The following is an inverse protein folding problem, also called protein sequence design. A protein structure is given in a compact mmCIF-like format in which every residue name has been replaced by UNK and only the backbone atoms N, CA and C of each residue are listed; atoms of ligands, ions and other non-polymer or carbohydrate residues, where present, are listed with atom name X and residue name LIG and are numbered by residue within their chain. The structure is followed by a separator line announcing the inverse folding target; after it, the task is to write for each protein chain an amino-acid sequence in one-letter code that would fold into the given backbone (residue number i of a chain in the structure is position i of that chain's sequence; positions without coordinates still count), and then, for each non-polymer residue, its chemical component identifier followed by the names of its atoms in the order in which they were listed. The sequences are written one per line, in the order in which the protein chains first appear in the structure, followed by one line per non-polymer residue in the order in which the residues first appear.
data_IF_150362281763
#
_entry.id   IF_150362281763
#
_cell.length_a   1.000
_cell.length_b   1.000
_cell.length_c   1.000
_cell.angle_alpha   90.00
_cell.angle_beta   90.00
_cell.angle_gamma   90.00
#
_symmetry.space_group_name_H-M   'P 1'
#
loop_
_entity.id
_entity.type
_entity.pdbx_description
1 polymer ?
#
# COMPACT_ATOMS: atom_id res chain seq x y z
N UNK A 1 8.44 4.74 -5.04
CA UNK A 1 8.78 2.87 -5.53
C UNK A 1 9.24 2.38 -4.45
N UNK A 2 9.63 1.41 -4.29
CA UNK A 2 10.22 0.86 -3.40
C UNK A 2 11.33 1.07 -2.25
N UNK A 3 11.40 2.12 -2.74
CA UNK A 3 12.92 3.19 -1.60
C UNK A 3 12.20 3.57 -0.35
N UNK A 4 11.19 4.17 -0.37
CA UNK A 4 10.21 5.01 0.50
C UNK A 4 9.36 3.60 1.28
N UNK A 5 9.84 2.63 0.99
CA UNK A 5 8.78 1.14 1.93
C UNK A 5 8.84 1.29 3.29
N UNK A 6 10.20 1.63 3.60
CA UNK A 6 10.95 1.55 4.88
C UNK A 6 10.31 2.61 6.32
N UNK A 7 9.78 3.92 5.27
CA UNK A 7 9.31 4.94 6.04
C UNK A 7 7.61 5.21 6.18
N UNK A 8 6.78 4.15 5.18
CA UNK A 8 5.49 4.63 5.10
C UNK A 8 4.94 4.28 6.58
N UNK A 9 5.27 3.40 7.39
CA UNK A 9 4.68 3.85 8.88
C UNK A 9 4.33 4.80 9.16
N UNK A 10 5.83 5.38 9.12
CA UNK A 10 6.18 6.32 10.48
C UNK A 10 5.20 7.81 9.40
N UNK A 11 5.14 7.87 8.51
CA UNK A 11 4.88 8.58 7.61
C UNK A 11 3.65 9.06 7.07
N UNK A 12 3.03 8.18 7.56
CA UNK A 12 0.96 7.69 7.11
C UNK A 12 0.32 7.36 7.99
N UNK A 13 1.23 6.49 9.01
CA UNK A 13 0.18 6.06 10.63
C UNK A 13 -0.29 4.80 9.95
N UNK A 14 -0.73 3.72 11.12
CA UNK A 14 -2.12 2.76 10.20
C UNK A 14 -3.34 3.06 9.85
N UNK A 15 -3.95 4.19 9.84
CA UNK A 15 -5.13 4.67 9.45
C UNK A 15 -4.71 4.45 7.97
N UNK A 16 -3.86 5.73 7.55
CA UNK A 16 -3.08 6.11 6.53
C UNK A 16 -2.88 5.03 5.54
N UNK A 17 -2.12 3.83 5.98
CA UNK A 17 -1.64 2.53 5.63
C UNK A 17 -3.13 1.93 5.20
N UNK A 18 -4.41 1.59 6.17
CA UNK A 18 -5.43 0.85 5.91
C UNK A 18 -6.57 1.67 4.96
N UNK A 19 -6.39 3.40 4.77
CA UNK A 19 -7.27 3.50 3.73
C UNK A 19 -6.47 3.23 2.06
N UNK A 20 -5.06 3.07 2.24
CA UNK A 20 -4.34 3.14 0.81
C UNK A 20 -4.74 1.38 0.65
N UNK A 21 -4.84 0.75 1.25
CA UNK A 21 -5.43 -0.82 1.46
C UNK A 21 -6.95 -1.27 0.85
N UNK A 22 -7.44 -0.17 1.25
CA UNK A 22 -9.03 -0.38 1.26
C UNK A 22 -9.14 0.60 -0.36
N UNK A 23 -8.90 1.28 -0.53
CA UNK A 23 -8.83 2.21 -2.00
C UNK A 23 -7.96 0.79 -3.17
N UNK A 24 -7.00 0.02 -2.93
CA UNK A 24 -6.11 -0.69 -3.71
C UNK A 24 -7.31 -1.86 -3.91
N UNK A 25 -8.21 -2.16 -3.23
CA UNK A 25 -8.40 -3.02 -2.75
C UNK A 25 -9.58 -3.19 -3.94
N UNK A 26 -10.35 -1.90 -3.61
CA UNK A 26 -11.43 -1.67 -5.03
C UNK A 26 -11.41 -1.58 -6.04
N UNK A 27 -10.29 -0.82 -6.49
CA UNK A 27 -9.18 -0.72 -7.67
C UNK A 27 -8.88 -1.76 -8.75
N UNK A 28 -8.08 -2.30 -7.78
CA UNK A 28 -7.20 -3.18 -8.17
C UNK A 28 -7.32 -4.71 -7.23
N UNK A 29 -8.41 -5.57 -7.24
CA UNK A 29 -8.99 -6.18 -6.89
C UNK A 29 -7.83 -7.92 -7.37
N UNK A 30 -7.18 -8.13 -8.15
CA UNK A 30 -6.12 -9.12 -8.40
C UNK A 30 -5.18 -8.77 -8.39
N UNK A 31 -4.90 -7.23 -7.85
CA UNK A 31 -3.17 -7.25 -7.42
C UNK A 31 -2.14 -7.05 -8.65
N UNK A 32 -2.85 -6.62 -9.78
CA UNK A 32 -2.28 -6.83 -11.12
C UNK A 32 -0.72 -5.26 -10.87
N UNK A 33 -1.19 -4.68 -10.63
CA UNK A 33 -0.58 -2.72 -10.86
C UNK A 33 -0.14 -2.54 -9.65
N UNK A 34 1.49 -2.83 -10.31
CA UNK A 34 2.39 -2.62 -9.02
C UNK A 34 2.67 -3.44 -7.99
N UNK A 35 2.69 -5.21 -8.35
CA UNK A 35 3.10 -5.67 -6.65
C UNK A 35 3.71 -5.12 -5.91
N UNK A 36 3.70 -5.15 -4.47
CA UNK A 36 4.68 -4.99 -3.17
C UNK A 36 5.13 -3.50 -3.26
N UNK A 37 4.78 -2.88 -4.07
CA UNK A 37 4.81 -1.39 -3.91
C UNK A 37 4.06 -0.75 -3.20
N UNK A 38 4.33 0.39 -2.08
CA UNK A 38 3.55 1.26 -1.21
C UNK A 38 2.65 0.21 -0.53
N UNK A 39 2.05 -1.21 -0.68
CA UNK A 39 1.41 -1.59 0.48
C UNK A 39 2.42 -3.14 0.14
N UNK A 40 2.22 -3.97 1.48
CA UNK A 40 2.70 -5.20 1.40
C UNK A 40 2.14 -6.29 0.55
N UNK A 41 2.64 -7.28 -0.11
CA UNK A 41 1.83 -8.32 -0.73
C UNK A 41 0.92 -8.59 -0.09
N UNK A 42 0.10 -9.35 -0.12
CA UNK A 42 -1.44 -10.32 0.16
C UNK A 42 -0.83 -11.68 0.53
#
# INVERSE_FOLDING_TARGET
GIDHKPYLAAEKGDLGLGVLVAVRSRLDPESLLNPGKLLPEA
#
